data_IF_534347104017
#
_entry.id   IF_534347104017
#
_cell.length_a   1.000
_cell.length_b   1.000
_cell.length_c   1.000
_cell.angle_alpha   90.00
_cell.angle_beta   90.00
_cell.angle_gamma   90.00
#
_symmetry.space_group_name_H-M   'P 1'
#
loop_
_entity.id
_entity.type
_entity.pdbx_description
1 polymer ?
#
# COMPACT_ATOMS: atom_id res chain seq x y z
N UNK A 1 -18.31 24.39 -13.64
CA UNK A 1 -17.88 22.72 -13.30
C UNK A 1 -16.25 23.16 -12.53
N UNK A 2 -16.55 22.78 -11.53
CA UNK A 2 -15.16 22.71 -10.30
C UNK A 2 -14.29 21.45 -10.58
N UNK A 3 -13.44 21.15 -11.22
CA UNK A 3 -13.37 20.04 -11.22
C UNK A 3 -12.51 19.47 -9.80
N UNK A 4 -12.88 18.32 -9.60
CA UNK A 4 -12.65 17.34 -8.72
C UNK A 4 -11.07 16.81 -8.24
N UNK A 5 -10.25 17.43 -7.60
CA UNK A 5 -9.22 17.21 -7.56
C UNK A 5 -9.12 15.53 -6.84
N UNK A 6 -7.96 14.83 -7.30
CA UNK A 6 -7.72 13.27 -7.26
C UNK A 6 -7.00 14.04 -6.38
N UNK A 7 -7.12 13.64 -4.44
CA UNK A 7 -5.76 13.46 -4.17
C UNK A 7 -5.06 12.41 -4.49
N UNK A 8 -4.05 12.22 -4.57
CA UNK A 8 -2.87 11.68 -5.10
C UNK A 8 -2.32 10.99 -3.34
N UNK A 9 -1.74 9.94 -3.26
CA UNK A 9 -1.45 9.02 -1.96
C UNK A 9 -0.43 9.84 -1.36
N UNK A 10 0.28 10.89 -2.00
CA UNK A 10 1.14 12.29 -1.45
C UNK A 10 0.46 13.10 -1.71
N UNK A 11 0.04 14.10 -0.76
CA UNK A 11 0.21 15.23 -0.43
C UNK A 11 1.55 15.74 -0.34
N UNK A 12 1.96 16.51 -1.97
CA UNK A 12 3.11 17.17 -2.09
C UNK A 12 2.98 18.28 -1.32
N UNK A 13 1.87 19.07 -0.33
CA UNK A 13 2.24 20.43 0.24
C UNK A 13 2.62 19.71 1.35
N UNK A 14 2.38 18.58 2.13
CA UNK A 14 2.53 18.28 3.70
C UNK A 14 3.66 17.59 3.45
N UNK A 15 4.34 16.92 2.21
CA UNK A 15 5.91 16.75 2.56
C UNK A 15 6.83 17.76 2.52
N UNK A 16 7.10 19.26 1.63
CA UNK A 16 7.24 20.46 1.55
C UNK A 16 7.50 20.47 3.18
N UNK A 17 6.60 21.28 3.51
CA UNK A 17 6.07 21.76 4.59
C UNK A 17 7.39 21.38 5.69
N UNK A 18 7.56 20.17 5.56
CA UNK A 18 8.21 18.88 6.80
C UNK A 18 9.66 18.94 6.64
N UNK A 19 10.05 18.68 5.53
CA UNK A 19 11.62 18.97 5.32
C UNK A 19 12.09 20.11 4.68
N UNK A 20 13.63 20.83 5.92
CA UNK A 20 13.91 22.05 5.21
C UNK A 20 13.85 21.68 3.62
N UNK A 21 13.84 23.17 3.26
CA UNK A 21 13.92 23.23 1.74
C UNK A 21 15.44 22.66 1.03
N UNK A 22 16.27 23.20 1.55
CA UNK A 22 17.48 22.71 0.88
C UNK A 22 18.01 21.34 1.48
N UNK A 23 17.52 20.41 2.87
CA UNK A 23 17.59 19.05 2.62
C UNK A 23 16.45 18.42 1.45
N UNK A 24 15.23 19.10 1.38
CA UNK A 24 14.70 18.19 0.16
C UNK A 24 15.27 18.07 -1.28
N UNK A 25 15.73 20.03 -1.39
CA UNK A 25 16.36 19.86 -2.91
C UNK A 25 17.48 18.78 -3.06
N UNK A 26 18.38 18.84 -2.07
CA UNK A 26 19.79 17.95 -1.62
C UNK A 26 19.16 16.74 -1.93
N UNK A 27 18.00 15.66 -1.51
CA UNK A 27 17.69 14.74 -1.52
C UNK A 27 16.83 14.66 -3.15
N UNK A 28 16.20 15.46 -2.96
CA UNK A 28 15.35 15.35 -4.64
C UNK A 28 16.35 15.48 -6.05
N UNK A 29 17.55 16.27 -5.62
CA UNK A 29 18.88 15.99 -6.64
C UNK A 29 19.30 14.89 -6.76
N UNK A 30 19.21 13.73 -5.27
CA UNK A 30 19.71 12.63 -5.35
C UNK A 30 18.89 11.49 -5.75
N UNK A 31 17.46 11.59 -6.03
CA UNK A 31 15.99 11.32 -6.56
C UNK A 31 16.18 11.25 -8.09
N UNK A 32 16.62 10.89 -9.03
CA UNK A 32 16.38 10.31 -10.26
C UNK A 32 15.21 9.92 -9.99
N UNK A 33 13.65 10.55 -11.16
CA UNK A 33 13.06 10.04 -11.07
C UNK A 33 12.05 9.06 -9.60
N UNK A 34 11.63 10.58 -9.01
CA UNK A 34 10.17 10.00 -8.22
C UNK A 34 9.25 9.67 -8.55
N UNK A 35 8.76 9.86 -10.10
CA UNK A 35 7.71 9.31 -10.15
C UNK A 35 7.66 7.67 -10.28
N UNK A 36 8.69 7.14 -10.22
CA UNK A 36 8.54 5.69 -10.41
C UNK A 36 9.10 5.14 -8.75
N UNK A 37 8.28 5.49 -7.70
CA UNK A 37 7.90 5.27 -6.54
C UNK A 37 6.60 5.71 -6.06
N UNK A 38 5.58 5.96 -7.15
CA UNK A 38 4.54 6.26 -6.86
C UNK A 38 3.28 5.70 -7.23
N UNK A 39 2.74 5.15 -6.68
CA UNK A 39 1.14 3.94 -7.12
C UNK A 39 0.09 5.07 -6.90
N UNK A 40 -0.85 5.49 -8.36
CA UNK A 40 -1.25 6.20 -8.01
C UNK A 40 -2.55 5.31 -8.02
N UNK A 41 -3.77 6.11 -6.94
CA UNK A 41 -4.46 5.16 -6.44
C UNK A 41 -6.03 5.59 -6.65
N UNK A 42 -6.70 4.99 -6.57
CA UNK A 42 -8.35 5.47 -6.56
C UNK A 42 -9.56 4.19 -6.24
N UNK A 43 -9.71 4.42 -4.61
CA UNK A 43 -9.97 3.34 -3.77
C UNK A 43 -11.76 3.79 -3.30
N UNK A 44 -12.32 5.12 -4.21
CA UNK A 44 -13.56 5.23 -3.46
C UNK A 44 -14.53 4.26 -3.85
N UNK A 45 -15.37 3.60 -3.03
CA UNK A 45 -16.43 3.46 -3.78
C UNK A 45 -17.41 3.30 -4.41
N UNK A 46 -17.52 4.77 -5.11
CA UNK A 46 -18.15 4.74 -6.27
C UNK A 46 -16.99 5.13 -7.51
N UNK A 47 -16.16 4.57 -7.35
CA UNK A 47 -15.05 4.42 -8.34
C UNK A 47 -16.08 3.59 -9.72
N UNK A 48 -15.87 4.62 -11.19
CA UNK A 48 -16.15 3.71 -12.68
C UNK A 48 -14.97 2.75 -13.33
N UNK A 49 -15.34 2.43 -14.07
CA UNK A 49 -14.86 2.00 -15.16
C UNK A 49 -13.91 3.54 -16.34
N UNK A 50 -14.51 4.29 -16.15
CA UNK A 50 -14.11 5.43 -16.87
C UNK A 50 -12.71 6.07 -16.03
N UNK A 51 -13.11 5.95 -14.57
CA UNK A 51 -12.24 6.62 -13.31
C UNK A 51 -11.00 5.31 -13.33
N UNK A 52 -11.12 4.16 -13.98
CA UNK A 52 -9.85 3.37 -13.86
C UNK A 52 -9.59 3.48 -14.90
N UNK A 53 -9.78 3.69 -16.29
CA UNK A 53 -9.22 4.70 -17.53
C UNK A 53 -8.25 5.74 -17.61
N UNK A 54 -8.97 6.42 -17.01
CA UNK A 54 -8.37 7.67 -16.42
C UNK A 54 -6.90 7.56 -15.61
N UNK A 55 -6.86 6.97 -14.34
CA UNK A 55 -6.19 6.23 -13.91
C UNK A 55 -5.08 6.23 -14.40
N UNK A 56 -5.57 4.91 -15.38
CA UNK A 56 -4.45 4.35 -16.08
C UNK A 56 -3.56 5.27 -17.08
N UNK A 57 -4.40 6.44 -17.89
CA UNK A 57 -3.63 7.06 -18.52
C UNK A 57 -3.04 8.09 -17.96
N UNK A 58 -3.09 8.83 -16.79
CA UNK A 58 -2.22 9.14 -16.23
C UNK A 58 -0.86 8.39 -15.57
N UNK A 59 -0.88 7.75 -15.19
CA UNK A 59 -0.36 6.58 -14.65
C UNK A 59 0.66 6.40 -16.11
N UNK A 60 0.69 5.98 -17.04
CA UNK A 60 1.45 5.94 -18.23
C UNK A 60 2.01 7.34 -18.82
N UNK A 61 1.19 8.52 -18.76
CA UNK A 61 1.65 9.97 -19.20
C UNK A 61 2.80 10.18 -18.62
N UNK A 62 2.46 9.65 -16.95
CA UNK A 62 3.16 10.36 -15.86
C UNK A 62 4.63 9.66 -15.71
N UNK A 63 4.70 7.64 -16.21
CA UNK A 63 5.32 7.21 -16.10
C UNK A 63 5.25 6.40 -14.75
N UNK A 64 4.27 6.99 -13.68
CA UNK A 64 4.45 6.27 -12.27
C UNK A 64 4.59 4.70 -12.39
N UNK A 65 5.09 4.40 -10.90
CA UNK A 65 5.23 3.28 -10.81
C UNK A 65 4.05 1.87 -11.43
N UNK A 66 3.01 2.55 -10.98
CA UNK A 66 1.92 1.82 -10.83
C UNK A 66 0.61 2.86 -10.36
N UNK A 67 -0.21 1.48 -10.79
CA UNK A 67 -2.19 1.95 -10.07
C UNK A 67 -2.41 1.20 -9.04
N UNK A 68 -2.92 1.78 -8.17
CA UNK A 68 -3.99 0.63 -7.10
C UNK A 68 -5.15 1.07 -7.43
N UNK A 69 -6.16 -0.30 -7.90
CA UNK A 69 -7.43 0.11 -7.60
C UNK A 69 -8.23 -0.99 -6.68
N UNK A 70 -9.43 -0.96 -6.35
CA UNK A 70 -10.40 -2.30 -5.61
C UNK A 70 -10.22 -3.33 -6.07
N UNK A 71 -10.26 -4.72 -5.47
CA UNK A 71 -10.14 -5.86 -6.40
C UNK A 71 -11.15 -6.13 -7.34
N UNK A 72 -12.35 -5.72 -7.70
CA UNK A 72 -13.36 -5.91 -8.73
C UNK A 72 -13.03 -5.58 -10.01
N UNK A 73 -11.56 -4.19 -9.48
CA UNK A 73 -11.45 -3.54 -11.24
C UNK A 73 -9.81 -4.14 -11.54
N UNK A 74 -9.47 -5.20 -11.10
CA UNK A 74 -7.87 -6.22 -11.05
C UNK A 74 -8.24 -6.44 -12.58
N UNK A 75 -9.16 -7.50 -13.03
CA UNK A 75 -9.40 -7.97 -14.32
C UNK A 75 -9.50 -6.71 -15.46
N UNK A 76 -10.23 -5.94 -15.60
CA UNK A 76 -10.21 -4.76 -15.94
C UNK A 76 -9.04 -3.71 -16.32
N UNK A 77 -8.68 -3.43 -15.44
CA UNK A 77 -7.01 -2.13 -15.48
C UNK A 77 -5.88 -3.44 -15.70
N UNK A 78 -6.29 -4.89 -15.72
CA UNK A 78 -4.81 -5.46 -16.41
C UNK A 78 -5.01 -5.26 -18.03
N UNK A 79 -6.12 -5.63 -18.58
CA UNK A 79 -6.23 -5.66 -20.03
C UNK A 79 -5.90 -4.00 -20.41
N UNK A 80 -6.75 -3.26 -19.79
CA UNK A 80 -6.20 -2.15 -20.28
C UNK A 80 -4.92 -1.09 -20.15
N UNK A 81 -3.88 -1.86 -19.24
CA UNK A 81 -2.53 -1.83 -18.99
C UNK A 81 -1.82 -2.12 -20.17
N UNK A 82 -2.41 -3.21 -19.90
CA UNK A 82 -1.46 -4.03 -21.65
C UNK A 82 -0.13 -4.66 -21.36
N UNK A 83 0.83 -4.32 -22.20
CA UNK A 83 2.33 -4.31 -22.38
C UNK A 83 3.05 -2.98 -21.60
N UNK A 84 2.13 -2.37 -21.07
CA UNK A 84 3.18 -1.40 -20.13
C UNK A 84 3.58 -1.60 -19.29
N UNK A 85 4.99 -0.84 -19.04
CA UNK A 85 5.69 -1.86 -17.32
C UNK A 85 4.94 -0.92 -15.97
N UNK A 86 3.71 -0.09 -16.01
CA UNK A 86 2.39 -0.07 -15.26
C UNK A 86 2.18 -1.21 -14.21
N UNK A 87 2.56 -1.33 -12.79
CA UNK A 87 2.45 -2.33 -12.15
C UNK A 87 0.75 -2.21 -11.62
N UNK A 88 0.56 -3.14 -11.66
CA UNK A 88 -0.70 -3.24 -11.09
C UNK A 88 -1.32 -3.89 -9.17
N UNK A 89 -1.58 -2.99 -8.43
CA UNK A 89 -1.35 -3.26 -7.31
C UNK A 89 -2.90 -3.41 -6.75
N UNK A 90 -3.62 -4.11 -5.88
CA UNK A 90 -4.64 -4.31 -5.44
C UNK A 90 -5.21 -4.20 -3.85
N UNK A 91 -6.02 -4.19 -3.39
CA UNK A 91 -5.78 -4.26 -1.63
C UNK A 91 -6.85 -5.69 -1.61
N UNK A 92 -6.26 -6.08 0.15
CA UNK A 92 -6.93 -7.30 0.56
C UNK A 92 -7.67 -6.88 2.12
N UNK A 93 -8.79 -7.23 2.18
CA UNK A 93 -9.67 -7.12 3.65
C UNK A 93 -9.90 -5.77 3.67
N UNK A 94 -9.75 -4.68 2.69
CA UNK A 94 -9.71 -2.91 2.98
C UNK A 94 -11.14 -2.67 2.69
N UNK A 95 -11.32 -1.71 3.63
CA UNK A 95 -10.02 -1.29 4.24
C UNK A 95 -9.60 -1.35 5.88
N UNK A 96 -11.26 -2.14 6.39
CA UNK A 96 -11.13 -2.42 7.87
C UNK A 96 -10.55 -3.52 8.09
N UNK A 97 -10.08 -5.00 7.39
CA UNK A 97 -9.19 -5.48 7.84
C UNK A 97 -9.22 -6.82 8.62
N UNK A 98 -10.89 -6.34 8.95
CA UNK A 98 -11.70 -7.75 9.84
C UNK A 98 -11.92 -8.83 9.34
N UNK A 99 -11.76 -9.22 8.18
CA UNK A 99 -12.40 -10.46 7.50
C UNK A 99 -11.44 -11.05 7.82
N UNK A 100 -12.04 -12.41 7.88
CA UNK A 100 -11.65 -14.08 8.25
C UNK A 100 -10.11 -14.01 7.25
N UNK A 101 -9.17 -14.87 7.67
CA UNK A 101 -7.80 -15.03 7.00
C UNK A 101 -8.13 -15.90 6.05
N UNK A 102 -8.91 -16.80 5.72
CA UNK A 102 -9.40 -17.95 4.35
C UNK A 102 -10.32 -16.79 3.74
N UNK A 103 -11.03 -15.62 3.59
CA UNK A 103 -11.19 -14.94 2.99
C UNK A 103 -10.68 -13.85 2.29
N UNK A 104 -9.76 -13.25 3.11
CA UNK A 104 -8.36 -12.79 2.51
C UNK A 104 -7.49 -13.75 1.49
N UNK A 105 -7.58 -14.76 1.95
CA UNK A 105 -6.88 -15.55 0.96
C UNK A 105 -7.36 -16.09 -0.45
N UNK A 106 -8.50 -16.28 -0.07
CA UNK A 106 -9.03 -16.52 -1.42
C UNK A 106 -9.55 -14.93 -1.93
N UNK A 107 -9.77 -13.62 -1.66
CA UNK A 107 -9.75 -12.70 -2.43
C UNK A 107 -7.78 -12.39 -3.07
N UNK A 108 -6.62 -12.96 -2.26
CA UNK A 108 -5.33 -12.69 -2.86
C UNK A 108 -5.54 -13.61 -4.02
N UNK A 109 -6.07 -14.91 -3.83
CA UNK A 109 -5.68 -15.93 -5.15
C UNK A 109 -7.19 -15.31 -6.52
N UNK A 110 -7.59 -14.53 -6.26
CA UNK A 110 -8.91 -14.03 -7.55
C UNK A 110 -8.05 -12.81 -7.75
N UNK A 111 -7.29 -11.73 -6.89
CA UNK A 111 -6.78 -10.54 -7.32
C UNK A 111 -5.58 -11.34 -8.27
N UNK A 112 -4.51 -12.15 -7.91
CA UNK A 112 -4.08 -12.71 -8.68
C UNK A 112 -4.08 -13.10 -9.66
N UNK A 113 -5.39 -14.37 -10.18
CA UNK A 113 -5.70 -14.94 -10.91
C UNK A 113 -5.98 -13.83 -12.13
N UNK A 114 -6.73 -12.60 -11.47
CA UNK A 114 -7.16 -11.44 -12.47
C UNK A 114 -6.16 -10.91 -12.70
N UNK A 115 -4.66 -10.77 -12.65
CA UNK A 115 -3.17 -10.24 -13.09
C UNK A 115 -3.04 -9.36 -12.04
N UNK A 116 -3.14 -9.56 -10.67
CA UNK A 116 -2.43 -8.39 -9.79
C UNK A 116 -0.91 -8.94 -9.73
N UNK A 117 0.02 -7.49 -9.78
CA UNK A 117 1.01 -7.61 -9.11
C UNK A 117 1.54 -7.24 -7.52
N UNK A 118 0.90 -6.57 -7.28
CA UNK A 118 0.97 -6.26 -5.81
C UNK A 118 -0.09 -6.32 -5.73
N UNK A 119 -0.05 -6.83 -3.75
CA UNK A 119 -1.45 -6.83 -3.05
C UNK A 119 -0.90 -6.52 -1.28
N UNK A 120 -1.79 -5.09 -1.51
CA UNK A 120 -1.80 -4.34 0.06
C UNK A 120 -2.95 -4.76 0.72
N UNK A 121 -2.33 -6.01 1.78
CA UNK A 121 -3.06 -7.00 3.32
C UNK A 121 -2.98 -6.05 3.70
N UNK A 122 -4.42 -5.74 4.44
CA UNK A 122 -5.39 -5.05 5.65
C UNK A 122 -5.26 -6.20 6.66
N UNK A 123 -4.41 -5.96 7.86
CA UNK A 123 -4.40 -6.34 9.34
C UNK A 123 -5.76 -6.70 9.63
N UNK A 124 -6.09 -7.81 10.61
CA UNK A 124 -7.07 -7.39 11.97
C UNK A 124 -6.20 -6.70 13.26
N UNK A 125 -6.64 -5.12 12.82
CA UNK A 125 -6.45 -4.16 13.90
C UNK A 125 -6.95 -4.74 15.28
N UNK A 126 -8.10 -4.96 16.02
CA UNK A 126 -9.09 -5.55 16.73
C UNK A 126 -8.37 -6.60 17.45
N UNK A 127 -7.93 -8.03 16.48
CA UNK A 127 -7.75 -8.91 17.13
C UNK A 127 -5.96 -8.87 17.91
N UNK A 128 -5.40 -8.15 16.59
CA UNK A 128 -3.52 -7.39 17.01
C UNK A 128 -3.75 -6.62 18.50
N UNK A 129 -4.92 -5.31 18.60
CA UNK A 129 -4.35 -5.10 20.33
C UNK A 129 -5.29 -5.72 21.09
N UNK A 130 -6.11 -7.00 20.76
CA UNK A 130 -6.46 -8.04 22.03
C UNK A 130 -5.22 -8.64 21.95
N UNK A 131 -3.68 -9.06 21.82
CA UNK A 131 -2.98 -9.83 21.55
C UNK A 131 -3.18 -11.28 21.15
N UNK A 132 -3.88 -11.27 20.29
CA UNK A 132 -4.03 -12.38 19.50
C UNK A 132 -2.74 -13.01 19.20
N UNK A 133 -2.90 -14.06 18.44
CA UNK A 133 -1.55 -14.47 17.68
C UNK A 133 -1.99 -14.56 16.13
N UNK A 134 -3.59 -14.67 16.09
CA UNK A 134 -3.99 -14.33 14.64
C UNK A 134 -3.27 -13.53 13.74
N UNK A 135 -3.17 -12.19 13.83
CA UNK A 135 -2.60 -11.57 12.75
C UNK A 135 -1.35 -11.87 12.44
N UNK A 136 -0.39 -12.71 13.59
CA UNK A 136 0.72 -13.39 12.94
C UNK A 136 0.36 -14.32 12.31
N UNK A 137 -0.35 -15.33 12.33
CA UNK A 137 -0.24 -16.25 10.99
C UNK A 137 -1.25 -16.08 10.30
N UNK A 138 -2.41 -15.06 10.13
CA UNK A 138 -2.74 -14.28 8.43
C UNK A 138 -1.82 -13.41 8.04
N UNK A 139 -0.77 -12.87 8.33
CA UNK A 139 0.74 -11.92 7.83
C UNK A 139 1.34 -13.10 7.29
N UNK A 140 2.04 -14.80 7.68
CA UNK A 140 2.54 -15.61 7.29
C UNK A 140 2.44 -16.35 5.93
N UNK A 141 0.66 -16.56 6.68
CA UNK A 141 0.19 -17.09 5.41
C UNK A 141 0.08 -16.44 4.18
N UNK A 142 -0.77 -15.22 4.05
CA UNK A 142 -0.60 -14.35 3.06
C UNK A 142 0.61 -14.21 2.47
N UNK A 143 1.62 -13.94 3.15
CA UNK A 143 3.41 -13.61 2.63
C UNK A 143 4.10 -15.24 2.03
N UNK A 144 3.53 -15.78 2.56
CA UNK A 144 3.57 -17.76 1.83
C UNK A 144 3.37 -17.58 0.72
N UNK A 145 1.64 -17.61 0.68
CA UNK A 145 1.10 -17.30 -0.78
C UNK A 145 1.64 -16.44 -1.96
N UNK A 146 1.85 -14.94 -1.51
CA UNK A 146 2.47 -14.45 -2.46
C UNK A 146 3.69 -14.57 -2.47
N UNK A 147 4.58 -15.17 -2.16
CA UNK A 147 5.82 -15.46 -2.54
C UNK A 147 5.56 -16.98 -3.52
N UNK A 148 4.97 -17.83 -3.36
CA UNK A 148 4.84 -18.90 -4.15
C UNK A 148 4.14 -18.27 -5.15
N UNK A 149 3.30 -17.46 -5.28
CA UNK A 149 2.46 -16.94 -6.65
C UNK A 149 3.70 -15.66 -7.10
N UNK A 150 5.29 -15.88 -7.21
CA UNK A 150 6.11 -14.55 -7.07
C UNK A 150 5.34 -13.17 -7.06
N UNK A 151 4.62 -12.70 -6.23
CA UNK A 151 3.58 -11.57 -5.91
C UNK A 151 4.18 -10.92 -4.58
N UNK A 152 4.60 -9.34 -5.24
CA UNK A 152 4.67 -8.86 -3.29
C UNK A 152 3.41 -8.61 -3.00
N UNK A 153 3.84 -8.71 -1.44
CA UNK A 153 3.02 -8.38 0.06
C UNK A 153 3.08 -7.07 0.45
N UNK A 154 2.23 -6.16 0.35
CA UNK A 154 2.91 -4.88 0.95
C UNK A 154 1.34 -5.54 2.47
N UNK A 155 1.76 -5.06 3.49
CA UNK A 155 1.11 -5.40 4.85
C UNK A 155 1.01 -4.14 5.39
N UNK A 156 -0.57 -3.83 5.28
CA UNK A 156 -1.30 -2.17 5.79
C UNK A 156 -0.99 -2.33 7.45
N UNK A 157 -0.48 -1.92 8.38
CA UNK A 157 -0.65 -2.07 9.43
C UNK A 157 -1.85 -0.47 10.28
N UNK A 158 -1.91 0.34 9.60
CA UNK A 158 -3.00 1.22 10.31
C UNK A 158 -2.15 2.08 10.89
N UNK A 159 -1.56 2.67 10.97
CA UNK A 159 -0.37 3.66 12.47
C UNK A 159 -1.31 4.15 13.01
N UNK A 160 -2.56 4.81 12.58
CA UNK A 160 -3.83 5.83 13.29
C UNK A 160 -4.08 5.10 14.30
N UNK A 161 -4.10 3.59 14.51
CA UNK A 161 -4.84 2.99 15.28
C UNK A 161 -3.59 2.58 16.43
N UNK A 162 -2.60 2.90 16.38
CA UNK A 162 -1.42 2.24 17.41
C UNK A 162 -0.61 2.84 18.22
N UNK A 163 -0.17 2.76 18.95
CA UNK A 163 1.30 3.50 20.20
C UNK A 163 2.71 2.61 18.97
N UNK A 164 3.05 3.42 19.46
CA UNK A 164 5.20 3.15 18.91
C UNK A 164 5.30 1.56 19.17
N UNK A 165 4.90 0.66 20.66
CA UNK A 165 5.24 -0.55 21.08
C UNK A 165 4.65 -1.39 19.70
N UNK A 166 3.34 -1.30 19.38
CA UNK A 166 2.52 -2.03 18.73
C UNK A 166 2.98 -1.53 17.38
N UNK A 167 3.33 -0.58 17.01
CA UNK A 167 3.89 -0.23 15.47
C UNK A 167 5.27 -1.24 15.32
N UNK A 168 6.39 -0.78 16.32
CA UNK A 168 7.64 -2.36 16.45
C UNK A 168 7.27 -3.66 16.68
N UNK A 169 6.00 -3.81 17.19
CA UNK A 169 5.91 -5.29 16.70
C UNK A 169 5.53 -5.94 15.37
N UNK A 170 4.42 -4.93 15.20
CA UNK A 170 4.15 -5.34 13.90
C UNK A 170 5.25 -5.39 12.59
N UNK A 171 6.01 -4.33 12.84
CA UNK A 171 7.50 -4.75 11.73
C UNK A 171 7.83 -5.54 11.65
N UNK A 172 8.20 -6.26 13.32
CA UNK A 172 8.73 -7.35 13.55
C UNK A 172 8.25 -8.82 13.05
N UNK A 173 6.79 -8.55 13.76
CA UNK A 173 6.42 -9.98 12.63
C UNK A 173 6.05 -9.70 11.36
N UNK A 174 5.75 -8.59 10.74
CA UNK A 174 6.29 -8.26 9.23
C UNK A 174 7.56 -9.33 8.47
N UNK A 175 8.53 -8.69 9.38
CA UNK A 175 10.09 -9.27 9.16
C UNK A 175 10.13 -10.40 9.21
N UNK A 176 9.95 -10.99 10.00
CA UNK A 176 9.17 -12.10 10.21
C UNK A 176 8.81 -13.34 9.21
N UNK A 177 7.63 -12.97 8.48
CA UNK A 177 7.28 -13.30 8.16
C UNK A 177 7.55 -13.33 6.75
N UNK A 178 8.87 -12.29 6.34
CA UNK A 178 9.23 -11.87 4.85
C UNK A 178 8.64 -11.36 3.99
N UNK A 179 7.97 -10.37 4.69
CA UNK A 179 6.85 -9.67 3.33
C UNK A 179 7.81 -8.73 2.84
N UNK A 180 7.86 -7.91 1.89
CA UNK A 180 8.60 -7.39 0.85
C UNK A 180 8.51 -5.40 1.19
N UNK A 181 6.85 -5.53 2.30
CA UNK A 181 7.13 -3.74 2.35
C UNK A 181 5.93 -3.78 3.74
N UNK A 182 6.35 -3.11 5.12
CA UNK A 182 4.98 -2.62 5.69
C UNK A 182 4.81 -0.81 5.30
N UNK A 183 3.34 -1.34 4.84
CA UNK A 183 2.39 0.05 4.45
C UNK A 183 1.98 0.71 6.12
N UNK A 184 1.70 2.16 5.69
CA UNK A 184 1.57 2.61 7.08
C UNK A 184 -0.17 2.80 7.73
N UNK A 185 -0.49 3.43 5.87
CA UNK A 185 -2.06 3.40 5.79
C UNK A 185 -3.23 3.17 5.37
N UNK A 186 -4.48 3.32 5.44
CA UNK A 186 -5.23 2.58 4.57
C UNK A 186 -5.84 4.03 3.66
N UNK A 187 -5.83 5.22 4.41
CA UNK A 187 -6.72 6.83 4.23
C UNK A 187 -7.37 6.60 4.19
N UNK A 188 -8.28 5.90 5.04
CA UNK A 188 -9.45 5.70 5.59
C UNK A 188 -10.00 5.50 7.21
N UNK A 189 -8.53 5.89 7.86
CA UNK A 189 -8.77 6.09 8.95
C UNK A 189 -8.37 7.85 9.16
N UNK A 190 -8.26 7.82 10.32
CA UNK A 190 -8.68 9.93 10.15
C UNK A 190 -7.37 10.59 9.96
N UNK A 191 -5.84 9.69 10.53
CA UNK A 191 -4.54 9.94 9.93
C UNK A 191 -3.70 9.15 9.20
N UNK A 192 -3.16 9.80 8.21
CA UNK A 192 -2.26 8.86 7.47
C UNK A 192 -0.99 9.14 7.77
N UNK A 193 0.60 8.79 6.54
CA UNK A 193 1.58 8.00 7.54
C UNK A 193 2.02 9.77 8.09
N UNK A 194 2.82 9.41 8.98
CA UNK A 194 3.46 10.28 10.01
C UNK A 194 5.52 10.12 10.02
N UNK A 195 5.96 11.39 9.96
CA UNK A 195 7.03 10.80 10.09
C UNK A 195 8.36 10.08 10.99
N UNK A 196 7.78 10.46 11.75
CA UNK A 196 7.77 10.08 13.30
C UNK A 196 7.67 8.52 13.48
N UNK A 197 6.51 8.08 12.43
CA UNK A 197 6.01 6.40 12.94
C UNK A 197 7.13 5.71 11.71
N UNK A 198 7.36 6.53 10.14
CA UNK A 198 8.25 6.29 9.34
C UNK A 198 9.44 5.48 9.52
N UNK A 199 10.06 6.92 10.67
CA UNK A 199 11.72 6.91 11.23
C UNK A 199 11.61 5.36 12.58
N UNK A 200 10.40 5.15 13.19
CA UNK A 200 9.97 4.38 14.13
C UNK A 200 10.08 2.87 13.63
N UNK A 201 9.55 2.91 12.04
CA UNK A 201 9.24 1.64 11.25
C UNK A 201 10.57 1.46 10.51
N UNK A 202 11.75 2.04 10.34
CA UNK A 202 12.50 1.90 9.93
C UNK A 202 14.21 1.54 10.84
N UNK A 203 13.66 2.00 11.87
CA UNK A 203 14.99 1.23 13.09
C UNK A 203 14.12 -0.11 13.37
N UNK A 204 13.41 -0.36 12.91
CA UNK A 204 12.69 -1.57 13.42
C UNK A 204 12.73 -2.98 12.35
N UNK A 205 13.00 -2.42 10.99
CA UNK A 205 13.01 -3.30 9.79
C UNK A 205 14.25 -3.59 9.48
N UNK A 206 14.19 -4.56 8.80
CA UNK A 206 15.66 -4.52 8.12
C UNK A 206 15.67 -4.05 6.65
N UNK A 207 16.93 -3.94 6.36
CA UNK A 207 17.09 -3.18 5.57
C UNK A 207 16.69 -3.64 3.78
N UNK A 208 16.33 -4.89 3.98
CA UNK A 208 15.40 -5.81 2.32
C UNK A 208 14.23 -5.53 2.49
N UNK A 209 13.79 -5.19 3.59
CA UNK A 209 11.81 -4.67 3.96
C UNK A 209 11.50 -3.22 3.91
N UNK A 210 10.78 -3.35 2.34
CA UNK A 210 10.89 -1.58 2.45
C UNK A 210 9.40 -1.13 3.23
N UNK A 211 8.97 0.40 3.14
CA UNK A 211 8.48 0.88 3.71
C UNK A 211 7.48 2.04 3.05
N UNK A 212 6.46 1.77 2.93
CA UNK A 212 5.43 2.11 1.83
C UNK A 212 4.30 3.37 2.91
N UNK A 213 4.59 4.97 2.48
CA UNK A 213 3.85 6.18 3.20
C UNK A 213 2.92 5.93 2.52
N UNK A 214 1.54 6.36 3.08
CA UNK A 214 0.32 6.24 2.34
C UNK A 214 -0.53 7.01 3.20
N UNK A 215 -1.92 7.50 2.89
CA UNK A 215 -3.14 8.26 3.65
C UNK A 215 -3.39 9.32 3.35
#
# INVERSE_FOLDING_TARGET
GRGSSVKSVISYTNLINWIDQNRLIRYLKGMQNINRFIEHTNLKPTLTGRDVDQLIREAKQHQLLGICVPPFWVKRAKREIGDAETQLVTVIGFPLGYNMTETKIEEMKLAIRDGADELDLVINSSAFKEGMNWPKIEIAKCSKLAHDEYKILKVIIETAYLNDDKIKGLCRICADAGVAYVKTSTGFAPEGAKVEHIQLMRSELPSNVGIKASG
#
